data_IF_412784695813
#
_entry.id   IF_412784695813
#
_cell.length_a   1.000
_cell.length_b   1.000
_cell.length_c   1.000
_cell.angle_alpha   90.00
_cell.angle_beta   90.00
_cell.angle_gamma   90.00
#
_symmetry.space_group_name_H-M   'P 1'
#
loop_
_entity.id
_entity.type
_entity.pdbx_description
1 polymer ?
#
# COMPACT_ATOMS: atom_id res chain seq x y z
N UNK A 1 -12.48 -17.31 17.81
CA UNK A 1 -13.17 -17.33 16.51
C UNK A 1 -14.05 -16.28 16.33
N UNK A 2 -13.99 -15.99 14.65
CA UNK A 2 -14.52 -14.43 14.15
C UNK A 2 -16.20 -14.88 13.89
N UNK A 3 -16.93 -14.07 14.55
CA UNK A 3 -18.36 -14.37 14.80
C UNK A 3 -19.23 -13.33 13.72
N UNK A 4 -18.47 -12.75 12.88
CA UNK A 4 -18.98 -11.59 11.66
C UNK A 4 -19.00 -12.58 10.68
N UNK A 5 -20.54 -12.80 10.07
CA UNK A 5 -20.84 -13.63 9.23
C UNK A 5 -19.99 -13.13 7.44
N UNK A 6 -19.81 -12.10 7.28
CA UNK A 6 -19.42 -11.55 5.89
C UNK A 6 -18.18 -11.68 6.04
N UNK A 7 -17.43 -11.19 7.10
CA UNK A 7 -15.59 -11.18 7.61
C UNK A 7 -15.45 -12.82 7.06
N UNK A 8 -15.82 -13.30 7.74
CA UNK A 8 -15.74 -14.64 7.60
C UNK A 8 -15.76 -15.55 6.40
N UNK A 9 -16.51 -15.48 5.40
CA UNK A 9 -16.77 -15.44 4.51
C UNK A 9 -15.26 -14.97 3.42
N UNK A 10 -14.87 -13.47 4.05
CA UNK A 10 -13.95 -13.20 3.39
C UNK A 10 -12.82 -13.77 3.35
N UNK A 11 -12.62 -14.19 4.77
CA UNK A 11 -11.67 -14.95 5.09
C UNK A 11 -11.27 -16.31 4.38
N UNK A 12 -12.40 -17.29 4.57
CA UNK A 12 -12.74 -18.37 3.59
C UNK A 12 -12.22 -18.33 2.22
N UNK A 13 -13.14 -17.06 1.52
CA UNK A 13 -12.77 -16.97 0.12
C UNK A 13 -10.93 -16.71 -0.17
N UNK A 14 -10.44 -15.53 0.98
CA UNK A 14 -8.83 -15.78 1.01
C UNK A 14 -8.10 -16.81 1.11
N UNK A 15 -8.45 -17.75 1.83
CA UNK A 15 -7.73 -19.17 2.43
C UNK A 15 -7.75 -19.95 1.12
N UNK A 16 -9.28 -20.00 0.52
CA UNK A 16 -9.08 -21.31 -0.54
C UNK A 16 -8.55 -20.52 -1.67
N UNK A 17 -7.97 -19.19 -2.21
CA UNK A 17 -7.10 -18.47 -3.16
C UNK A 17 -5.89 -18.36 -2.76
N UNK A 18 -5.27 -18.94 -1.41
CA UNK A 18 -3.89 -18.65 -0.77
C UNK A 18 -3.37 -20.27 -0.34
N UNK A 19 -4.69 -21.07 -0.62
CA UNK A 19 -4.08 -22.81 -0.29
C UNK A 19 -3.77 -22.66 1.53
N UNK A 20 -3.99 -21.91 2.33
CA UNK A 20 -4.45 -22.28 3.90
C UNK A 20 -5.26 -22.37 4.59
N UNK A 21 -5.94 -23.46 3.88
CA UNK A 21 -7.33 -23.85 4.52
C UNK A 21 -7.52 -24.56 5.57
N UNK A 22 -5.74 -25.58 5.67
CA UNK A 22 -5.52 -26.08 6.60
C UNK A 22 -5.05 -25.33 8.34
N UNK A 23 -4.58 -23.93 7.70
CA UNK A 23 -4.31 -23.56 8.43
C UNK A 23 -5.19 -22.90 9.92
N UNK A 24 -4.69 -22.86 11.17
CA UNK A 24 -6.07 -22.88 12.25
C UNK A 24 -6.41 -21.33 11.90
N UNK A 25 -7.72 -20.88 12.69
CA UNK A 25 -8.35 -19.52 11.94
C UNK A 25 -7.29 -18.06 12.61
N UNK A 26 -6.37 -18.37 13.23
CA UNK A 26 -5.67 -17.04 13.86
C UNK A 26 -4.56 -16.99 12.99
N UNK A 27 -3.76 -18.03 12.29
CA UNK A 27 -2.65 -17.72 11.08
C UNK A 27 -3.60 -17.46 9.66
N UNK A 28 -4.79 -17.95 9.90
CA UNK A 28 -5.57 -17.88 8.33
C UNK A 28 -5.84 -16.21 8.66
N UNK A 29 -6.27 -15.90 10.02
CA UNK A 29 -6.50 -14.09 9.81
C UNK A 29 -5.10 -13.59 9.77
N UNK A 30 -3.97 -13.49 10.64
CA UNK A 30 -2.95 -13.03 9.92
C UNK A 30 -2.42 -13.08 8.42
N UNK A 31 -2.22 -14.22 7.69
CA UNK A 31 -1.60 -14.26 6.41
C UNK A 31 -3.32 -12.98 5.58
N UNK A 32 -4.21 -13.37 5.99
CA UNK A 32 -5.41 -12.33 5.55
C UNK A 32 -5.32 -11.08 5.54
N UNK A 33 -4.72 -10.34 6.49
CA UNK A 33 -4.57 -8.97 7.23
C UNK A 33 -3.38 -8.87 6.34
N UNK A 34 -2.38 -9.54 6.37
CA UNK A 34 -0.88 -9.22 5.81
C UNK A 34 -1.38 -9.19 3.78
N UNK A 35 -1.73 -10.04 3.35
CA UNK A 35 -2.54 -10.01 2.04
C UNK A 35 -3.21 -8.36 1.77
N UNK A 36 -4.14 -8.56 2.64
CA UNK A 36 -4.87 -6.71 2.64
C UNK A 36 -3.80 -5.68 2.57
N UNK A 37 -3.13 -5.40 3.61
CA UNK A 37 -2.38 -4.21 3.80
C UNK A 37 -1.13 -4.39 2.71
N UNK A 38 -0.57 -5.80 2.38
CA UNK A 38 0.41 -5.75 1.22
C UNK A 38 0.31 -5.28 -0.16
N UNK A 39 -1.28 -5.84 -0.24
CA UNK A 39 -1.74 -5.24 -1.60
C UNK A 39 -2.29 -4.24 -2.21
N UNK A 40 -2.37 -3.16 -0.85
CA UNK A 40 -2.95 -1.66 -0.69
C UNK A 40 -1.09 -1.22 -1.01
N UNK A 41 -0.17 -1.96 -0.51
CA UNK A 41 1.13 -0.91 -0.70
C UNK A 41 2.08 -1.33 -1.80
N UNK A 42 2.22 -2.77 -2.03
CA UNK A 42 2.91 -3.37 -3.15
C UNK A 42 1.98 -3.15 -4.62
N UNK A 43 2.80 -2.58 -5.67
CA UNK A 43 2.12 -2.72 -6.59
C UNK A 43 1.87 -3.37 -7.83
N UNK A 44 2.62 -4.80 -7.37
CA UNK A 44 2.52 -5.77 -8.30
C UNK A 44 1.47 -6.88 -7.30
N UNK A 45 0.52 -7.93 -8.17
CA UNK A 45 0.27 -9.07 -7.59
C UNK A 45 0.80 -9.41 -6.68
N UNK A 46 -0.02 -9.56 -5.44
CA UNK A 46 0.28 -10.27 -4.23
C UNK A 46 0.00 -12.26 -4.60
N UNK A 47 1.19 -13.38 -4.28
CA UNK A 47 0.93 -14.36 -4.36
C UNK A 47 1.29 -14.56 -3.24
N UNK A 48 0.65 -16.09 -2.88
CA UNK A 48 0.81 -16.82 -2.16
C UNK A 48 2.01 -17.24 -1.24
N UNK A 49 3.37 -17.21 -2.44
CA UNK A 49 4.74 -17.23 -1.72
C UNK A 49 5.37 -15.48 -0.79
N UNK A 50 4.41 -14.70 -1.83
CA UNK A 50 4.64 -13.31 -1.22
C UNK A 50 4.11 -13.07 -0.09
N UNK A 51 2.37 -13.15 0.38
CA UNK A 51 2.26 -13.53 1.97
C UNK A 51 3.00 -14.35 2.57
N UNK A 52 3.59 -15.76 1.97
CA UNK A 52 4.37 -16.40 3.20
C UNK A 52 5.55 -15.22 3.42
N UNK A 53 6.46 -14.54 2.44
CA UNK A 53 7.67 -14.24 2.79
C UNK A 53 7.56 -13.03 3.45
N UNK A 54 6.46 -12.39 4.17
CA UNK A 54 6.33 -10.89 4.74
C UNK A 54 5.63 -11.60 6.04
N UNK A 55 4.88 -12.77 6.02
CA UNK A 55 4.19 -13.70 7.28
C UNK A 55 5.72 -13.30 8.36
N UNK A 56 5.18 -13.37 9.61
CA UNK A 56 5.94 -13.57 10.80
C UNK A 56 5.24 -15.34 11.19
N UNK A 57 6.15 -16.45 11.84
CA UNK A 57 5.27 -17.25 12.16
C UNK A 57 6.80 -17.99 13.12
N UNK A 58 5.80 -18.71 14.42
CA UNK A 58 7.47 -19.23 14.89
C UNK A 58 7.51 -18.06 16.49
N UNK A 59 8.02 -18.71 16.72
CA UNK A 59 8.37 -18.04 18.34
C UNK A 59 9.27 -17.04 18.15
N UNK A 60 9.37 -15.92 18.95
CA UNK A 60 10.63 -14.82 18.61
C UNK A 60 10.54 -13.93 17.76
N UNK A 61 8.73 -13.81 17.40
CA UNK A 61 8.39 -12.95 16.38
C UNK A 61 8.22 -11.52 16.38
N UNK A 62 9.24 -10.80 17.66
CA UNK A 62 9.41 -9.42 18.24
C UNK A 62 7.65 -9.20 18.20
N UNK A 63 6.48 -9.82 18.62
CA UNK A 63 5.23 -8.99 18.28
C UNK A 63 4.90 -8.70 17.11
N UNK A 64 5.36 -9.45 15.93
CA UNK A 64 4.67 -8.99 14.61
C UNK A 64 4.23 -10.19 13.94
N UNK A 65 2.93 -9.84 13.50
CA UNK A 65 2.55 -11.21 12.54
C UNK A 65 2.64 -10.93 11.05
N UNK A 66 3.48 -9.66 10.85
CA UNK A 66 3.95 -9.27 9.34
C UNK A 66 5.21 -8.44 9.87
N UNK A 67 5.80 -8.23 8.29
CA UNK A 67 6.75 -7.35 7.95
C UNK A 67 7.23 -7.00 6.91
N UNK A 68 7.74 -5.87 6.28
CA UNK A 68 7.76 -5.99 4.85
C UNK A 68 8.62 -4.26 4.51
N UNK A 69 9.13 -4.45 3.61
CA UNK A 69 10.04 -3.54 2.81
C UNK A 69 10.17 -3.03 1.67
N UNK A 70 9.45 -2.35 1.02
CA UNK A 70 8.81 -1.07 -0.12
C UNK A 70 9.92 -0.62 -0.07
N UNK A 71 10.61 -0.28 -1.32
CA UNK A 71 11.67 0.46 -2.14
C UNK A 71 10.77 0.33 -3.62
N UNK A 72 10.54 1.92 -3.49
CA UNK A 72 10.24 2.79 -5.14
C UNK A 72 8.84 1.47 -5.30
N UNK A 73 8.11 1.29 -4.78
CA UNK A 73 6.36 0.34 -4.98
C UNK A 73 6.64 -0.97 -4.97
N UNK A 74 8.09 -1.91 -4.60
CA UNK A 74 8.23 -2.84 -4.58
C UNK A 74 8.91 -4.00 -3.88
N UNK A 75 8.41 -4.77 -3.27
CA UNK A 75 8.60 -5.14 -2.00
C UNK A 75 9.87 -6.23 -2.30
N UNK A 76 10.87 -5.72 -1.12
CA UNK A 76 12.31 -6.45 -1.27
C UNK A 76 12.52 -7.45 -0.15
N UNK A 77 12.77 -8.64 -0.64
CA UNK A 77 12.28 -10.05 -0.15
C UNK A 77 14.03 -10.37 0.25
N UNK A 78 15.35 -9.32 -0.18
CA UNK A 78 16.52 -10.19 0.08
C UNK A 78 17.32 -8.54 -0.23
N UNK A 79 18.51 -8.75 -0.32
CA UNK A 79 19.96 -7.81 -0.05
C UNK A 79 19.93 -7.57 -1.69
N UNK A 80 20.01 -8.74 -2.19
CA UNK A 80 20.26 -8.71 -3.69
C UNK A 80 19.19 -7.97 -4.38
N UNK A 81 18.03 -7.86 -4.26
CA UNK A 81 17.04 -6.97 -4.58
C UNK A 81 17.28 -5.78 -4.53
N UNK A 82 17.48 -5.71 -3.39
CA UNK A 82 17.78 -3.97 -3.02
C UNK A 82 19.32 -3.87 -3.68
N UNK A 83 20.03 -4.44 -3.68
CA UNK A 83 21.42 -3.72 -4.75
C UNK A 83 21.01 -3.31 -6.20
N UNK A 84 19.77 -4.35 -6.96
CA UNK A 84 19.59 -3.83 -7.83
C UNK A 84 18.84 -2.18 -8.28
N UNK A 85 18.09 -1.91 -7.06
CA UNK A 85 17.74 -1.09 -6.94
C UNK A 85 19.00 0.42 -6.76
N UNK A 86 19.65 0.19 -5.75
CA UNK A 86 20.80 1.11 -5.92
C UNK A 86 22.05 1.29 -7.46
N UNK A 87 22.23 0.20 -7.86
CA UNK A 87 22.80 0.13 -9.24
C UNK A 87 22.10 0.80 -10.77
N UNK A 88 21.05 0.85 -10.51
CA UNK A 88 19.90 1.44 -11.69
C UNK A 88 20.15 3.25 -10.94
N UNK A 89 20.57 4.02 -10.09
CA UNK A 89 21.02 5.30 -9.83
C UNK A 89 19.54 5.92 -9.63
N UNK A 90 18.20 5.65 -9.51
CA UNK A 90 17.26 6.29 -8.76
C UNK A 90 16.98 6.65 -7.23
N UNK A 91 16.38 7.87 -7.36
CA UNK A 91 16.14 8.12 -6.20
C UNK A 91 15.07 7.08 -5.28
N UNK A 92 15.46 6.51 -3.92
CA UNK A 92 15.03 5.66 -3.47
C UNK A 92 14.04 5.77 -2.74
N UNK A 93 12.81 5.58 -2.66
CA UNK A 93 11.25 5.87 -1.64
C UNK A 93 11.32 4.66 -0.89
N UNK A 94 11.47 5.16 0.15
CA UNK A 94 11.73 3.15 1.31
C UNK A 94 10.70 3.28 1.83
N UNK A 95 9.71 2.75 2.31
CA UNK A 95 8.62 2.43 3.47
C UNK A 95 8.66 1.32 3.94
N UNK A 96 8.93 1.02 5.16
CA UNK A 96 8.33 -0.05 5.93
C UNK A 96 7.43 0.11 6.95
N UNK A 97 6.66 -1.54 6.41
CA UNK A 97 5.57 -1.88 6.52
C UNK A 97 5.92 -2.78 8.23
N UNK A 98 4.84 -2.98 9.45
CA UNK A 98 5.15 -3.84 10.31
C UNK A 98 3.22 -4.11 10.55
N UNK A 99 2.96 -5.22 10.91
CA UNK A 99 1.54 -6.15 10.95
C UNK A 99 1.37 -6.77 11.99
N UNK A 100 0.26 -6.44 13.28
CA UNK A 100 0.14 -7.47 13.87
C UNK A 100 -1.87 -7.31 13.73
N UNK A 101 -2.13 -8.65 14.17
CA UNK A 101 -3.40 -8.90 13.88
C UNK A 101 -3.92 -10.03 14.79
N UNK A 102 -5.03 -9.85 15.44
CA UNK A 102 -5.51 -10.79 16.51
C UNK A 102 -7.14 -11.49 15.47
N UNK A 103 -7.46 -12.67 15.77
CA UNK A 103 -8.77 -13.18 15.38
C UNK A 103 -9.88 -13.23 16.50
N UNK A 104 -9.74 -11.87 17.21
CA UNK A 104 -10.59 -11.47 18.93
C UNK A 104 -11.20 -10.28 18.76
N UNK A 105 -12.39 -10.25 19.24
CA UNK A 105 -13.25 -8.80 19.17
C UNK A 105 -12.51 -8.01 19.91
N UNK A 106 -11.50 -7.62 20.44
CA UNK A 106 -11.42 -6.62 21.29
C UNK A 106 -10.36 -6.22 20.92
N UNK A 107 -9.04 -4.87 21.14
CA UNK A 107 -8.20 -4.04 21.06
C UNK A 107 -8.07 -4.53 22.30
N UNK A 108 -6.37 -4.96 22.82
CA UNK A 108 -5.61 -5.05 23.87
C UNK A 108 -4.61 -4.69 24.12
N UNK A 109 -4.53 -3.48 24.98
CA UNK A 109 -3.44 -2.32 25.00
C UNK A 109 -2.04 -3.11 25.34
N UNK A 110 -1.90 -4.15 25.96
CA UNK A 110 -0.68 -5.24 26.53
C UNK A 110 -0.06 -4.98 24.99
N UNK A 111 -0.83 -6.37 24.08
CA UNK A 111 -0.78 -6.47 23.10
C UNK A 111 -0.10 -5.66 21.30
N UNK A 112 -1.09 -4.87 22.01
CA UNK A 112 -0.35 -2.89 21.29
C UNK A 112 0.88 -2.95 21.77
N UNK A 113 0.95 -2.47 22.96
CA UNK A 113 2.43 -2.67 23.65
C UNK A 113 3.44 -3.02 23.50
N UNK A 114 3.45 -4.27 23.31
CA UNK A 114 4.22 -5.15 22.79
C UNK A 114 4.34 -5.19 21.35
N UNK A 115 3.66 -4.83 19.95
CA UNK A 115 3.47 -4.83 19.04
C UNK A 115 4.97 -3.33 19.00
N UNK A 116 4.54 -2.20 19.06
CA UNK A 116 5.26 -1.18 19.44
C UNK A 116 6.52 -1.21 19.79
N UNK A 117 7.16 -1.95 20.93
CA UNK A 117 7.90 -2.47 21.22
C UNK A 117 9.04 -3.01 20.86
N UNK A 118 8.34 -4.05 19.82
CA UNK A 118 8.93 -4.58 18.74
C UNK A 118 9.07 -3.97 17.73
N UNK A 119 8.88 -2.75 17.19
CA UNK A 119 8.94 -1.87 16.16
C UNK A 119 10.05 -1.15 16.53
N UNK A 120 10.18 -0.38 17.80
CA UNK A 120 11.11 0.25 18.67
C UNK A 120 12.53 -0.64 18.60
N UNK A 121 12.48 -1.77 18.81
CA UNK A 121 13.72 -2.59 19.02
C UNK A 121 14.26 -3.54 17.76
N UNK A 122 13.48 -2.88 16.71
CA UNK A 122 13.46 -3.27 15.04
C UNK A 122 14.59 -1.90 14.81
N UNK A 123 14.63 -0.73 15.13
CA UNK A 123 15.31 0.34 14.41
C UNK A 123 16.44 0.43 16.02
N UNK A 124 16.38 0.18 17.02
CA UNK A 124 17.55 -0.02 17.64
C UNK A 124 18.91 -0.29 16.82
N UNK A 125 20.18 0.39 17.22
CA UNK A 125 21.00 -0.71 16.68
C UNK A 125 21.76 -2.13 16.77
N UNK A 126 21.10 -2.46 17.80
CA UNK A 126 21.21 -4.21 18.38
C UNK A 126 19.90 -4.17 18.72
N UNK A 127 19.73 -5.85 18.47
CA UNK A 127 18.59 -6.14 19.31
C UNK A 127 18.73 -6.57 20.71
N UNK A 128 17.55 -5.81 21.56
CA UNK A 128 17.50 -6.17 22.69
C UNK A 128 16.85 -7.40 23.07
N UNK A 129 16.19 -8.43 22.38
CA UNK A 129 15.46 -9.14 22.20
C UNK A 129 16.37 -10.26 21.46
N UNK A 130 15.87 -11.87 21.59
CA UNK A 130 15.90 -13.11 20.36
C UNK A 130 14.69 -12.71 19.50
N UNK A 131 15.81 -12.80 17.92
CA UNK A 131 14.87 -12.62 16.83
C UNK A 131 14.88 -14.30 16.37
N UNK A 132 13.55 -14.31 15.35
CA UNK A 132 13.63 -15.51 14.53
C UNK A 132 14.12 -14.83 13.13
N UNK A 133 14.81 -16.01 12.28
CA UNK A 133 15.38 -15.84 10.97
C UNK A 133 14.96 -14.56 10.34
N UNK A 134 13.53 -14.95 10.50
CA UNK A 134 13.11 -13.82 9.11
C UNK A 134 13.41 -11.97 9.59
N UNK A 135 13.02 -11.84 10.85
CA UNK A 135 13.27 -10.46 11.48
C UNK A 135 14.82 -10.07 11.39
N UNK A 136 15.78 -11.42 11.37
CA UNK A 136 16.97 -11.05 11.25
C UNK A 136 17.37 -11.03 9.90
N UNK A 137 17.16 -11.22 8.64
CA UNK A 137 16.71 -11.54 7.31
C UNK A 137 16.23 -9.99 6.99
N UNK A 138 15.54 -9.28 7.63
CA UNK A 138 14.86 -7.85 7.56
C UNK A 138 15.88 -7.13 7.93
N UNK A 139 16.07 -7.12 9.59
CA UNK A 139 17.12 -6.30 10.22
C UNK A 139 18.38 -6.27 9.04
N UNK A 140 18.82 -7.36 8.44
CA UNK A 140 19.98 -7.31 7.62
C UNK A 140 20.25 -5.93 6.07
N UNK A 141 18.70 -6.21 5.30
CA UNK A 141 18.29 -5.30 4.23
C UNK A 141 18.21 -3.48 5.07
N UNK A 142 17.41 -3.51 6.36
CA UNK A 142 17.48 -2.11 6.82
C UNK A 142 18.92 -1.09 7.25
N UNK A 143 19.60 -2.25 7.65
CA UNK A 143 20.62 -1.96 7.80
C UNK A 143 21.58 -1.53 7.04
N UNK A 144 21.93 -2.79 5.75
CA UNK A 144 22.12 -2.07 3.86
C UNK A 144 21.02 -0.65 3.74
N UNK A 145 19.61 -0.28 3.52
CA UNK A 145 19.32 0.57 3.37
C UNK A 145 20.10 1.36 4.23
N UNK A 146 20.05 1.87 5.24
CA UNK A 146 21.03 2.83 6.14
C UNK A 146 21.98 3.36 6.03
N UNK A 147 22.85 2.00 5.51
CA UNK A 147 24.14 2.18 4.97
C UNK A 147 24.22 3.33 3.77
N UNK A 148 23.43 2.91 2.51
CA UNK A 148 23.11 3.60 1.57
C UNK A 148 22.17 5.15 1.73
N UNK A 149 21.72 5.63 2.31
CA UNK A 149 21.22 6.77 2.97
C UNK A 149 21.19 7.99 1.95
N UNK A 150 22.81 8.17 1.33
CA UNK A 150 22.86 9.25 0.44
C UNK A 150 22.21 9.00 -0.61
N UNK A 151 21.66 8.00 -1.13
CA UNK A 151 20.44 7.72 -2.02
C UNK A 151 19.22 7.77 -2.10
N UNK A 152 18.22 8.34 -0.55
CA UNK A 152 17.13 8.67 -0.47
C UNK A 152 16.46 9.70 -0.90
N UNK A 153 15.29 9.88 -1.55
CA UNK A 153 14.05 10.45 -2.03
C UNK A 153 13.40 11.22 -0.74
N UNK A 154 14.63 11.37 0.48
CA UNK A 154 13.93 11.59 1.55
C UNK A 154 13.93 10.50 2.87
N UNK A 155 13.74 10.80 3.64
CA UNK A 155 14.16 9.72 4.74
C UNK A 155 12.80 8.87 5.08
N UNK A 156 13.20 7.53 4.81
CA UNK A 156 12.30 6.10 5.35
C UNK A 156 10.77 6.67 5.66
N UNK A 157 9.55 5.81 4.97
CA UNK A 157 8.52 6.04 6.16
C UNK A 157 8.28 4.69 6.54
N UNK A 158 7.66 4.65 7.99
CA UNK A 158 6.95 3.76 8.69
C UNK A 158 5.69 3.73 9.17
N UNK A 159 5.04 2.34 8.20
CA UNK A 159 3.35 2.11 8.22
C UNK A 159 3.35 1.17 9.23
N UNK A 160 2.16 1.22 10.72
CA UNK A 160 1.96 0.41 12.02
C UNK A 160 0.49 -0.13 11.70
N UNK A 161 0.44 -1.33 11.80
CA UNK A 161 -0.86 -1.94 11.30
C UNK A 161 -1.00 -2.59 12.11
N UNK A 162 -2.23 -2.14 13.03
CA UNK A 162 -3.09 -3.39 14.91
C UNK A 162 -4.46 -3.61 13.85
N UNK A 163 -4.89 -5.13 13.72
CA UNK A 163 -5.82 -5.59 13.05
C UNK A 163 -6.54 -6.43 13.93
N UNK A 164 -7.75 -6.02 14.26
CA UNK A 164 -8.65 -7.01 14.83
C UNK A 164 -10.35 -7.21 14.18
N UNK A 165 -10.63 -8.18 14.93
CA UNK A 165 -12.57 -8.36 14.13
C UNK A 165 -13.29 -7.76 14.92
N UNK A 166 -12.69 -6.68 16.50
CA UNK A 166 -13.00 -6.41 16.75
C UNK A 166 -13.70 -4.72 16.17
N UNK A 167 -14.38 -4.05 17.46
CA UNK A 167 -14.75 -2.43 16.84
C UNK A 167 -13.71 -1.21 17.10
N UNK A 168 -12.94 -0.51 16.60
CA UNK A 168 -12.13 0.45 16.87
C UNK A 168 -13.19 1.40 18.11
N UNK A 169 -12.23 1.54 18.96
CA UNK A 169 -13.44 2.76 20.05
C UNK A 169 -12.39 3.78 20.66
N UNK A 170 -11.51 4.13 19.92
CA UNK A 170 -10.18 4.72 20.37
C UNK A 170 -9.35 4.86 21.95
N UNK A 171 -9.32 3.34 22.43
CA UNK A 171 -9.07 3.27 23.87
C UNK A 171 -7.94 4.31 24.71
N UNK A 172 -8.21 5.31 25.77
CA UNK A 172 -7.04 6.05 26.11
C UNK A 172 -6.34 5.86 26.41
N UNK A 173 -5.86 4.25 26.95
CA UNK A 173 -4.45 3.46 26.91
C UNK A 173 -3.87 3.36 25.52
N UNK A 174 -4.53 2.77 24.50
CA UNK A 174 -3.98 2.26 23.65
C UNK A 174 -3.35 3.95 22.79
N UNK A 175 -3.99 4.34 22.78
CA UNK A 175 -3.47 5.77 22.05
C UNK A 175 -2.51 6.48 22.85
N UNK A 176 -2.56 6.14 24.43
CA UNK A 176 -1.31 6.89 25.11
C UNK A 176 0.17 6.25 24.63
N UNK A 177 0.06 4.46 24.43
CA UNK A 177 0.79 4.15 23.64
C UNK A 177 1.35 4.11 22.32
N UNK A 178 0.27 4.34 21.18
CA UNK A 178 0.76 4.76 19.99
C UNK A 178 1.28 6.38 19.82
N UNK A 179 1.02 7.48 20.68
CA UNK A 179 1.70 8.42 20.88
C UNK A 179 3.26 8.27 21.63
N UNK A 180 3.22 7.49 22.53
CA UNK A 180 4.52 7.50 22.82
C UNK A 180 5.37 6.55 22.23
N UNK A 181 5.04 5.84 21.08
CA UNK A 181 5.39 5.11 19.75
C UNK A 181 6.32 5.78 18.99
N UNK A 182 5.24 6.34 18.91
CA UNK A 182 5.21 7.69 17.50
C UNK A 182 6.53 8.35 18.15
N UNK A 183 6.34 9.17 19.51
CA UNK A 183 7.44 10.37 19.79
C UNK A 183 9.02 9.43 19.65
N UNK A 184 8.71 8.39 20.46
CA UNK A 184 10.12 7.29 20.42
C UNK A 184 11.22 7.13 18.92
N UNK A 185 9.93 6.91 18.17
CA UNK A 185 10.58 6.78 16.49
C UNK A 185 10.82 7.97 15.92
N UNK A 186 10.30 8.82 16.05
CA UNK A 186 10.34 10.57 15.28
C UNK A 186 11.34 10.89 16.31
N UNK A 187 12.01 10.79 16.97
CA UNK A 187 12.76 11.49 18.13
C UNK A 187 14.71 10.70 17.86
N UNK A 188 14.31 9.28 17.08
CA UNK A 188 15.60 8.83 16.14
C UNK A 188 15.72 9.81 14.80
N UNK A 189 14.70 10.71 14.32
CA UNK A 189 15.26 11.60 13.01
C UNK A 189 15.39 10.54 11.82
N UNK A 190 14.99 9.31 11.60
CA UNK A 190 15.71 8.71 10.61
C UNK A 190 14.36 8.20 9.86
N UNK A 191 13.05 9.27 10.35
CA UNK A 191 11.66 8.32 9.41
C UNK A 191 11.41 10.25 8.82
N UNK A 192 10.64 9.98 8.18
CA UNK A 192 10.06 11.29 7.12
C UNK A 192 8.60 11.09 7.87
N UNK A 193 7.71 10.13 7.81
CA UNK A 193 6.55 9.84 8.54
C UNK A 193 6.20 8.87 9.21
N UNK A 194 5.62 8.93 10.27
CA UNK A 194 5.46 7.66 11.19
C UNK A 194 3.90 7.54 11.51
N UNK A 195 3.53 6.80 10.82
CA UNK A 195 1.94 5.99 10.79
C UNK A 195 1.75 5.11 11.49
N UNK A 196 0.62 5.31 12.34
CA UNK A 196 -0.11 4.22 13.04
C UNK A 196 -1.87 4.18 12.65
N UNK A 197 -2.05 3.04 12.49
CA UNK A 197 -3.42 2.51 12.12
C UNK A 197 -4.13 1.44 12.70
N UNK A 198 -5.36 1.58 13.55
CA UNK A 198 -5.91 0.32 14.24
C UNK A 198 -6.96 0.23 13.12
N UNK A 199 -7.12 -1.37 12.03
CA UNK A 199 -8.04 -1.76 11.48
C UNK A 199 -8.85 -2.28 12.09
N UNK A 200 -10.41 -2.47 12.22
CA UNK A 200 -11.50 -2.95 12.72
C UNK A 200 -12.10 -4.18 11.53
N UNK A 201 -13.18 -4.21 12.14
CA UNK A 201 -13.55 -5.46 11.20
C UNK A 201 -14.38 -4.81 9.87
N UNK A 202 -14.84 -3.37 10.07
CA UNK A 202 -16.05 -2.81 8.85
C UNK A 202 -14.42 -2.70 8.07
N UNK A 203 -13.28 -1.94 8.71
CA UNK A 203 -12.36 -1.61 7.92
C UNK A 203 -11.60 -2.39 6.93
N UNK A 204 -11.44 -3.63 7.85
CA UNK A 204 -11.19 -4.67 7.06
C UNK A 204 -11.90 -5.42 5.53
N UNK A 205 -13.17 -5.28 6.10
CA UNK A 205 -14.30 -5.29 4.81
C UNK A 205 -14.08 -4.49 3.92
N UNK A 206 -13.97 -2.99 4.05
CA UNK A 206 -14.29 -2.30 3.17
C UNK A 206 -12.70 -2.41 2.54
N UNK A 207 -11.51 -2.72 2.61
CA UNK A 207 -10.28 -2.85 2.19
C UNK A 207 -10.72 -3.93 1.29
N UNK A 208 -10.93 -5.11 1.93
CA UNK A 208 -11.06 -6.24 1.26
C UNK A 208 -11.54 -6.17 0.12
N UNK A 209 -12.79 -5.68 -0.30
CA UNK A 209 -14.06 -5.42 -0.92
C UNK A 209 -13.18 -4.35 -2.26
N UNK A 210 -12.44 -3.34 -1.53
CA UNK A 210 -11.34 -2.62 -2.70
C UNK A 210 -10.66 -3.73 -3.49
N UNK A 211 -9.93 -4.58 -3.01
CA UNK A 211 -9.26 -5.60 -3.62
C UNK A 211 -9.81 -6.39 -4.40
N UNK A 212 -10.95 -6.95 -4.07
CA UNK A 212 -11.89 -7.77 -5.00
C UNK A 212 -12.62 -6.94 -6.05
N UNK A 213 -13.50 -6.23 -5.78
CA UNK A 213 -14.33 -5.40 -6.51
C UNK A 213 -13.48 -4.95 -7.60
N UNK A 214 -13.07 -5.20 -8.66
CA UNK A 214 -12.94 -4.59 -9.77
C UNK A 214 -13.35 -3.24 -9.86
N UNK A 215 -12.47 -2.28 -9.69
CA UNK A 215 -12.59 -1.10 -8.90
C UNK A 215 -13.72 -0.41 -9.88
N UNK A 216 -14.70 0.45 -8.85
CA UNK A 216 -15.85 0.76 -9.63
C UNK A 216 -15.69 2.24 -9.57
N UNK A 217 -15.55 3.17 -10.42
CA UNK A 217 -15.48 4.34 -10.25
C UNK A 217 -16.51 4.83 -11.14
N UNK A 218 -17.13 6.04 -10.58
CA UNK A 218 -17.77 6.96 -11.18
C UNK A 218 -16.76 8.35 -11.20
N UNK A 219 -16.74 8.97 -12.58
CA UNK A 219 -16.56 10.08 -13.01
C UNK A 219 -16.72 11.06 -14.30
N UNK A 220 -17.24 12.40 -13.95
CA UNK A 220 -17.81 13.36 -14.81
C UNK A 220 -16.57 14.02 -15.64
N UNK A 221 -16.93 12.64 -16.68
CA UNK A 221 -16.14 13.32 -18.14
C UNK A 221 -16.94 14.20 -19.78
N UNK A 222 -16.88 15.37 -19.26
CA UNK A 222 -17.69 16.15 -19.99
C UNK A 222 -16.67 16.55 -21.48
N UNK A 223 -15.67 16.88 -21.17
CA UNK A 223 -15.34 16.88 -22.54
C UNK A 223 -14.47 16.59 -23.15
N UNK A 224 -14.74 15.20 -23.89
CA UNK A 224 -14.57 13.86 -24.57
C UNK A 224 -15.47 13.60 -25.79
N UNK A 225 -14.43 12.97 -26.92
CA UNK A 225 -15.17 12.72 -27.98
C UNK A 225 -14.88 11.50 -28.02
N UNK A 226 -15.95 10.23 -29.12
CA UNK A 226 -15.61 9.04 -29.08
C UNK A 226 -14.48 8.93 -30.46
N UNK A 227 -14.02 7.87 -29.88
CA UNK A 227 -12.65 7.68 -30.71
C UNK A 227 -13.60 6.47 -31.97
N UNK A 228 -12.98 6.36 -32.93
CA UNK A 228 -13.50 5.69 -33.81
C UNK A 228 -14.32 4.80 -33.75
N UNK A 229 -14.35 3.05 -34.33
CA UNK A 229 -15.01 1.54 -33.97
C UNK A 229 -13.37 0.88 -33.65
N UNK A 230 -13.21 0.22 -32.73
CA UNK A 230 -12.09 -0.28 -32.79
C UNK A 230 -12.03 -1.99 -32.50
N UNK A 231 -11.18 -2.55 -33.33
CA UNK A 231 -12.15 -4.19 -32.75
C UNK A 231 -11.63 -4.34 -31.58
N UNK A 232 -12.72 -5.23 -30.93
CA UNK A 232 -13.09 -6.19 -30.05
C UNK A 232 -12.93 -5.04 -28.84
N UNK A 233 -13.09 -3.56 -28.69
CA UNK A 233 -13.25 -2.66 -28.06
C UNK A 233 -15.06 -2.03 -28.20
N UNK A 234 -16.06 -2.74 -26.78
CA UNK A 234 -16.98 -1.69 -27.13
C UNK A 234 -17.26 -0.07 -27.17
N UNK A 235 -17.09 0.76 -26.36
CA UNK A 235 -16.34 1.95 -26.19
C UNK A 235 -15.59 2.60 -25.62
N UNK A 236 -14.94 4.05 -26.41
CA UNK A 236 -13.58 4.47 -26.03
C UNK A 236 -13.80 5.90 -26.53
N UNK A 237 -12.51 6.61 -25.80
CA UNK A 237 -13.09 7.77 -25.67
C UNK A 237 -12.11 8.62 -25.17
N UNK A 238 -11.53 10.07 -26.03
CA UNK A 238 -10.28 10.79 -25.45
C UNK A 238 -10.90 11.73 -25.20
N UNK A 239 -10.28 12.96 -24.68
CA UNK A 239 -10.87 14.06 -24.01
C UNK A 239 -9.81 14.85 -22.75
N UNK A 240 -10.40 15.97 -22.33
CA UNK A 240 -9.80 16.30 -21.16
C UNK A 240 -10.81 16.03 -19.74
N UNK A 241 -10.14 15.44 -18.36
CA UNK A 241 -11.10 15.13 -17.31
C UNK A 241 -10.25 16.29 -16.16
N UNK A 242 -10.93 17.01 -15.23
CA UNK A 242 -10.71 17.45 -14.14
C UNK A 242 -9.60 17.20 -13.21
N UNK A 243 -8.98 17.39 -12.97
CA UNK A 243 -7.60 17.02 -11.89
C UNK A 243 -8.28 16.33 -10.69
N UNK A 244 -9.03 17.25 -10.30
CA UNK A 244 -10.09 16.66 -8.67
C UNK A 244 -10.60 15.73 -9.50
N UNK A 245 -11.58 15.27 -10.23
CA UNK A 245 -11.93 13.86 -11.23
C UNK A 245 -10.82 12.97 -10.84
N UNK A 246 -10.25 13.13 -11.59
CA UNK A 246 -8.46 12.15 -11.81
C UNK A 246 -8.35 11.69 -10.15
N UNK A 247 -7.89 12.53 -9.38
CA UNK A 247 -7.49 12.44 -8.50
C UNK A 247 -8.54 11.28 -7.73
N UNK A 248 -9.58 11.87 -7.27
CA UNK A 248 -10.89 11.17 -6.46
C UNK A 248 -10.96 9.41 -7.16
N UNK A 249 -10.91 9.09 -8.52
CA UNK A 249 -10.90 8.29 -9.04
C UNK A 249 -9.60 7.22 -8.60
N UNK A 250 -8.54 7.76 -8.46
CA UNK A 250 -7.49 6.86 -8.24
C UNK A 250 -7.40 6.88 -6.61
N UNK A 251 -7.73 7.11 -5.86
CA UNK A 251 -7.97 7.46 -4.04
C UNK A 251 -8.47 6.27 -3.88
N UNK A 252 -8.25 5.97 -2.83
CA UNK A 252 -9.02 4.36 -1.97
C UNK A 252 -9.82 5.30 -0.53
N UNK A 253 -10.50 4.22 -0.13
CA UNK A 253 -11.30 4.87 1.01
C UNK A 253 -10.07 5.71 2.30
N UNK A 254 -9.57 5.15 2.17
CA UNK A 254 -8.37 5.89 3.37
C UNK A 254 -7.41 6.97 2.93
N UNK A 255 -7.81 7.83 1.58
CA UNK A 255 -7.42 9.10 1.12
C UNK A 255 -5.77 8.83 0.50
N UNK A 256 -5.74 7.12 0.50
CA UNK A 256 -4.38 7.23 -0.39
C UNK A 256 -4.40 6.98 -2.17
N UNK A 257 -3.00 6.99 -2.40
CA UNK A 257 -3.35 6.41 -4.55
C UNK A 257 -3.38 4.73 -4.16
N UNK A 258 -4.30 4.74 -5.06
CA UNK A 258 -4.82 2.95 -4.77
C UNK A 258 -3.16 2.64 -6.23
N UNK A 259 -2.99 1.87 -5.59
CA UNK A 259 -1.48 1.60 -6.28
C UNK A 259 -1.66 -0.06 -7.04
N UNK A 260 -2.62 -0.77 -7.29
CA UNK A 260 -3.53 -1.61 -8.06
C UNK A 260 -3.84 -1.05 -8.79
N UNK A 261 -3.85 -0.11 -9.22
CA UNK A 261 -4.87 0.52 -10.84
C UNK A 261 -3.78 0.66 -11.94
N UNK A 262 -2.78 0.04 -11.15
CA UNK A 262 -1.26 0.30 -12.03
C UNK A 262 -0.15 -0.96 -11.98
N UNK A 263 -1.08 -1.70 -11.99
CA UNK A 263 -0.66 -3.67 -12.00
C UNK A 263 -0.16 -3.77 -13.65
N UNK A 264 -0.92 -3.45 -14.60
CA UNK A 264 -0.65 -3.35 -15.93
C UNK A 264 0.11 -2.17 -16.71
N UNK A 265 0.28 -1.50 -15.33
CA UNK A 265 1.57 -0.47 -16.37
C UNK A 265 2.81 -1.40 -16.56
N UNK A 266 3.10 -1.11 -17.54
CA UNK A 266 4.64 -1.49 -18.40
C UNK A 266 5.73 -0.54 -17.50
N UNK A 267 5.52 -0.15 -16.82
CA UNK A 267 6.39 1.31 -16.16
C UNK A 267 6.08 1.74 -14.43
N UNK A 268 6.69 1.16 -13.80
CA UNK A 268 7.09 1.17 -11.90
C UNK A 268 7.16 2.82 -12.17
N UNK A 269 7.13 3.20 -10.94
CA UNK A 269 6.77 4.56 -10.11
C UNK A 269 8.67 4.73 -9.99
N UNK A 270 9.19 5.93 -10.33
CA UNK A 270 10.69 5.99 -10.38
C UNK A 270 11.39 7.09 -9.38
N UNK A 271 10.01 7.87 -8.51
CA UNK A 271 10.96 8.41 -7.36
C UNK A 271 10.62 9.57 -8.05
N UNK A 272 12.13 10.46 -7.21
CA UNK A 272 12.68 12.01 -7.71
C UNK A 272 13.28 12.19 -9.01
N UNK A 273 12.65 11.38 -9.97
CA UNK A 273 13.57 11.68 -11.24
C UNK A 273 13.46 12.78 -11.94
N UNK A 274 14.19 12.92 -12.96
CA UNK A 274 13.87 14.45 -13.89
C UNK A 274 12.98 14.63 -14.48
N UNK A 275 11.77 13.84 -14.86
CA UNK A 275 10.71 13.49 -15.48
C UNK A 275 9.52 14.24 -14.57
N UNK A 276 10.12 13.22 -13.51
CA UNK A 276 8.83 13.81 -12.29
C UNK A 276 8.79 14.94 -11.89
N UNK A 277 10.07 15.86 -11.48
CA UNK A 277 10.64 16.94 -10.76
C UNK A 277 10.47 17.87 -12.34
N UNK A 278 9.99 17.90 -13.58
CA UNK A 278 9.61 18.65 -14.25
C UNK A 278 7.77 18.66 -14.51
N UNK A 279 6.85 17.43 -14.24
CA UNK A 279 5.84 17.76 -13.87
C UNK A 279 5.67 18.42 -12.56
N UNK A 280 6.14 18.19 -11.89
CA UNK A 280 6.23 18.84 -9.97
C UNK A 280 5.93 20.16 -10.59
N UNK A 281 7.51 20.92 -11.50
CA UNK A 281 7.01 22.38 -11.55
C UNK A 281 6.13 22.91 -12.17
N UNK A 282 5.80 21.98 -13.36
CA UNK A 282 4.46 22.79 -14.10
C UNK A 282 2.91 22.77 -13.54
N UNK A 283 2.89 21.98 -12.78
CA UNK A 283 2.00 22.44 -11.78
C UNK A 283 2.17 23.50 -10.15
N UNK A 284 3.07 23.73 -10.12
CA UNK A 284 3.59 24.61 -8.95
C UNK A 284 3.49 26.51 -9.89
N UNK A 285 3.37 26.00 -10.80
CA UNK A 285 4.11 27.64 -12.07
C UNK A 285 2.92 28.06 -12.62
N UNK A 286 2.75 28.80 -13.33
CA UNK A 286 2.00 29.57 -14.32
C UNK A 286 1.97 28.71 -15.56
N UNK A 287 2.68 27.92 -15.76
CA UNK A 287 2.30 27.27 -17.04
C UNK A 287 1.30 25.77 -16.72
N UNK A 288 0.67 25.86 -15.67
CA UNK A 288 -0.33 24.82 -15.73
C UNK A 288 -1.49 23.96 -16.65
N UNK A 289 -1.60 25.42 -17.32
CA UNK A 289 -2.72 25.56 -18.55
C UNK A 289 -2.06 24.61 -19.88
N UNK A 290 -0.56 24.67 -19.73
CA UNK A 290 0.27 23.48 -21.12
C UNK A 290 0.77 22.16 -20.21
N UNK A 291 0.23 22.13 -19.38
CA UNK A 291 0.25 20.51 -18.68
C UNK A 291 -0.02 19.46 -19.60
N UNK A 292 -1.28 19.35 -20.24
CA UNK A 292 -1.67 18.64 -21.32
C UNK A 292 -1.01 18.40 -22.46
N UNK A 293 -0.01 19.28 -22.97
CA UNK A 293 0.99 19.78 -23.81
C UNK A 293 2.36 19.10 -23.43
N UNK A 294 2.88 19.09 -22.05
CA UNK A 294 3.77 18.70 -21.61
C UNK A 294 3.83 17.10 -21.03
N UNK A 295 2.94 16.56 -21.33
CA UNK A 295 2.98 15.11 -20.58
C UNK A 295 1.74 14.16 -21.94
N UNK A 296 2.54 12.88 -21.90
CA UNK A 296 1.47 12.36 -22.94
C UNK A 296 0.05 11.85 -22.37
N UNK A 297 -0.57 12.05 -21.64
CA UNK A 297 -2.01 12.00 -21.26
C UNK A 297 -1.96 10.71 -19.98
N UNK A 298 -3.01 10.41 -19.92
CA UNK A 298 -2.91 9.08 -19.08
C UNK A 298 -3.91 8.38 -20.25
N UNK A 299 -4.21 6.88 -20.07
CA UNK A 299 -4.72 5.59 -20.35
C UNK A 299 -5.04 4.95 -19.46
N UNK A 300 -6.53 4.63 -20.12
CA UNK A 300 -7.36 4.25 -18.77
C UNK A 300 -7.89 2.67 -19.88
N UNK A 301 -7.53 1.53 -19.16
CA UNK A 301 -8.49 0.58 -19.69
C UNK A 301 -9.53 -0.17 -19.18
N UNK A 302 -10.63 -0.78 -19.34
CA UNK A 302 -12.10 -0.78 -18.42
C UNK A 302 -12.45 -2.04 -18.66
N UNK A 303 -13.10 -3.17 -18.15
CA UNK A 303 -13.70 -3.92 -18.38
C UNK A 303 -15.13 -3.78 -19.01
N UNK A 304 -15.85 -2.64 -18.33
CA UNK A 304 -16.89 -2.38 -18.35
C UNK A 304 -17.04 -0.88 -18.16
N UNK A 305 -17.78 -0.29 -19.19
CA UNK A 305 -18.05 1.38 -19.43
C UNK A 305 -18.84 1.46 -19.27
N UNK A 306 -19.98 2.41 -18.47
CA UNK A 306 -21.68 2.83 -18.57
C UNK A 306 -21.80 4.02 -18.45
N UNK A 307 -21.80 4.49 -19.78
CA UNK A 307 -22.29 6.18 -20.22
C UNK A 307 -24.23 7.18 -18.98
N UNK A 308 -23.92 7.18 -17.94
CA UNK A 308 -25.39 7.97 -17.80
C UNK A 308 -24.74 9.75 -18.36
N UNK A 309 -25.86 10.35 -19.36
CA UNK A 309 -25.11 11.86 -19.40
C UNK A 309 -24.05 11.99 -19.90
N UNK A 310 -23.56 12.79 -18.65
CA UNK A 310 -21.90 12.97 -19.39
C UNK A 310 -20.59 12.15 -18.05
N UNK A 311 -21.62 11.19 -16.61
CA UNK A 311 -20.94 10.78 -16.21
C UNK A 311 -20.18 8.95 -16.85
N UNK A 312 -19.08 8.84 -16.72
CA UNK A 312 -18.82 7.38 -16.84
C UNK A 312 -18.71 6.87 -15.43
N UNK A 313 -19.01 5.53 -15.65
CA UNK A 313 -19.09 4.23 -14.36
C UNK A 313 -18.17 3.70 -15.22
N UNK A 314 -16.71 3.11 -14.95
CA UNK A 314 -16.11 2.52 -15.50
C UNK A 314 -15.60 1.15 -14.37
N UNK A 315 -16.18 0.06 -14.66
CA UNK A 315 -15.59 -1.13 -13.46
C UNK A 315 -14.19 -1.81 -13.95
N UNK A 316 -13.45 -2.15 -13.25
CA UNK A 316 -12.39 -3.15 -13.46
C UNK A 316 -11.60 -2.56 -14.28
N UNK A 317 -10.78 -1.13 -14.01
CA UNK A 317 -10.06 -0.13 -14.71
C UNK A 317 -8.74 -0.11 -14.51
N UNK A 318 -7.52 -0.04 -15.15
CA UNK A 318 -6.39 -0.09 -15.25
C UNK A 318 -5.95 0.98 -15.66
N UNK A 319 -4.58 1.72 -15.35
CA UNK A 319 -4.16 2.93 -16.07
C UNK A 319 -2.62 1.79 -16.19
N UNK A 320 -3.00 1.79 -18.12
CA UNK A 320 -1.73 1.27 -18.97
C UNK A 320 -0.85 2.62 -19.04
N UNK A 321 -1.10 3.51 -18.71
CA UNK A 321 -0.20 4.85 -18.98
C UNK A 321 -0.22 5.96 -18.04
N UNK A 322 0.96 6.29 -17.83
CA UNK A 322 0.51 7.99 -16.76
C UNK A 322 0.83 7.35 -15.59
N UNK A 323 1.32 6.52 -14.98
CA UNK A 323 2.14 6.05 -14.05
C UNK A 323 3.14 7.43 -13.55
N UNK A 324 4.26 7.78 -13.52
CA UNK A 324 4.48 8.80 -13.41
C UNK A 324 3.97 10.22 -13.10
N UNK A 325 2.94 10.60 -13.83
CA UNK A 325 1.99 11.92 -13.66
C UNK A 325 1.26 11.58 -12.91
N UNK A 326 0.50 10.24 -12.46
CA UNK A 326 -0.48 10.28 -11.33
C UNK A 326 -0.06 9.98 -9.69
N UNK A 327 1.33 9.58 -9.74
CA UNK A 327 1.89 9.83 -9.01
C UNK A 327 2.10 11.07 -8.52
N UNK A 328 2.65 11.92 -9.24
CA UNK A 328 2.96 13.26 -8.94
C UNK A 328 2.01 14.31 -8.94
N UNK A 329 0.58 14.19 -9.22
CA UNK A 329 -0.81 14.88 -9.35
C UNK A 329 -0.90 14.61 -7.96
N UNK A 330 -0.65 13.40 -7.52
CA UNK A 330 -1.64 12.75 -6.22
C UNK A 330 -0.93 13.39 -4.91
N UNK A 331 0.36 13.92 -5.09
CA UNK A 331 0.98 15.12 -4.32
C UNK A 331 0.70 15.82 -4.00
#
# INVERSE_FOLDING_TARGET
MINDTILKSYLNNFSENFSCTTDDESQQFEKFVNYIVFSRQYINKITPEVVESVSIGGGQDAGFDGIGIIVNGTLIQNVEQYDYFLKNGHSLNISFIFIQSKARPHFKASEVGNFYFGVCNFFNENSDIEENSTIKKFREIKEKIYNNALNFDGNPKIYMYYATVGEWKSPADIIAREKKCIEALNNKKIFSQVNCQFIDAEKLKVWFQELKRKNVKQILFKDKVALPDISDVNQSFIGSLPMGEFITMITDSDGNLQKTLFEDNVRHFQGGNKVNKEIEATLKNKEQDALPIFNNGITIITKKLEQIGNNLKLTDFQIVNGCQSAHIFFK
#
